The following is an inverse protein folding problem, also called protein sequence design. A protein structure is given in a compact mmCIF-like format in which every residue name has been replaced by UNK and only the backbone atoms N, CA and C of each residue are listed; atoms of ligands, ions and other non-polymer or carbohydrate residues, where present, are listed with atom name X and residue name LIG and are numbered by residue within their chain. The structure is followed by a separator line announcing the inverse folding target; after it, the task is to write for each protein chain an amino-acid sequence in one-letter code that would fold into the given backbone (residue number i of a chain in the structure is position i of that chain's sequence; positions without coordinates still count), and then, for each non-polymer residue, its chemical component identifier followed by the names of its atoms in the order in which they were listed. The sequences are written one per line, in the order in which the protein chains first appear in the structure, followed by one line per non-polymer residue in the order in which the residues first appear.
data_IF_640097809374
#
_entry.id   IF_640097809374
#
_cell.length_a   1.000
_cell.length_b   1.000
_cell.length_c   1.000
_cell.angle_alpha   90.00
_cell.angle_beta   90.00
_cell.angle_gamma   90.00
#
_symmetry.space_group_name_H-M   'P 1'
#
loop_
_entity.id
_entity.type
_entity.pdbx_description
1 polymer ?
#
# COMPACT_ATOMS: atom_id res chain seq x y z
N UNK A 1 15.89 -32.54 8.80
CA UNK A 1 16.17 -31.73 7.77
C UNK A 1 15.10 -30.58 8.10
N UNK A 2 15.82 -29.56 8.50
CA UNK A 2 15.30 -28.53 9.08
C UNK A 2 15.47 -27.12 8.17
N UNK A 3 14.42 -26.51 7.03
CA UNK A 3 14.97 -25.45 6.39
C UNK A 3 15.22 -24.27 7.25
N UNK A 4 15.73 -23.68 7.75
CA UNK A 4 16.05 -22.35 8.12
C UNK A 4 15.67 -21.48 7.17
N UNK A 5 14.45 -21.08 6.56
CA UNK A 5 13.83 -19.45 6.43
C UNK A 5 14.71 -18.26 6.63
N UNK A 6 15.73 -17.89 6.45
CA UNK A 6 16.27 -16.70 6.65
C UNK A 6 15.92 -15.86 6.03
N UNK A 7 14.84 -15.72 5.43
CA UNK A 7 14.89 -14.62 4.78
C UNK A 7 14.78 -13.37 5.54
N UNK A 8 16.54 -13.09 4.95
CA UNK A 8 16.86 -11.30 5.70
C UNK A 8 15.88 -10.23 4.79
N UNK A 9 14.99 -9.92 5.76
CA UNK A 9 14.50 -8.70 4.87
C UNK A 9 15.62 -7.68 4.46
N UNK A 10 15.73 -7.22 3.72
CA UNK A 10 16.53 -5.92 3.30
C UNK A 10 16.34 -4.49 4.70
N UNK A 11 17.28 -4.15 5.35
CA UNK A 11 17.05 -3.37 6.19
C UNK A 11 16.86 -2.37 6.08
N UNK A 12 15.35 -2.00 6.59
CA UNK A 12 14.34 -0.95 5.98
C UNK A 12 13.42 -1.15 5.13
N UNK A 13 12.87 -2.43 4.64
CA UNK A 13 11.77 -2.84 3.78
C UNK A 13 11.24 -3.66 4.73
N UNK A 14 10.21 -3.72 4.79
CA UNK A 14 8.94 -4.05 4.89
C UNK A 14 8.51 -5.67 4.74
N UNK A 15 8.33 -6.69 5.34
CA UNK A 15 8.93 -8.45 5.14
C UNK A 15 7.74 -8.57 4.40
N UNK A 16 6.57 -7.87 3.94
CA UNK A 16 5.79 -8.34 2.97
C UNK A 16 5.94 -7.37 1.63
N UNK A 17 7.42 -6.83 1.27
CA UNK A 17 7.48 -6.05 0.52
C UNK A 17 7.89 -6.57 -1.00
N UNK A 18 6.77 -6.66 -1.92
CA UNK A 18 6.61 -7.13 -2.99
C UNK A 18 5.66 -5.95 -4.16
N UNK A 19 6.19 -5.70 -4.85
CA UNK A 19 5.71 -5.06 -6.39
C UNK A 19 4.60 -6.56 -7.01
N UNK A 20 3.21 -5.83 -7.16
CA UNK A 20 3.00 -6.45 -8.35
C UNK A 20 1.73 -5.51 -8.85
N UNK A 21 1.29 -5.67 -10.35
CA UNK A 21 0.55 -5.06 -10.84
C UNK A 21 -1.17 -5.15 -10.02
N UNK A 22 -1.61 -3.95 -9.94
CA UNK A 22 -2.41 -3.47 -9.23
C UNK A 22 -3.68 -3.38 -9.89
N UNK A 23 -3.30 -3.24 -11.64
CA UNK A 23 -4.31 -3.45 -12.37
C UNK A 23 -4.75 -4.78 -13.20
N UNK A 24 -5.81 -4.69 -13.84
CA UNK A 24 -6.56 -6.09 -14.30
C UNK A 24 -6.01 -5.75 -15.87
N UNK A 25 -5.94 -6.56 -16.55
CA UNK A 25 -5.88 -6.64 -17.60
C UNK A 25 -6.58 -5.88 -18.76
N UNK A 26 -7.90 -6.05 -18.07
CA UNK A 26 -8.94 -5.18 -18.80
C UNK A 26 -9.03 -3.54 -18.60
N UNK A 27 -8.72 -3.28 -17.05
CA UNK A 27 -8.29 -1.89 -16.39
C UNK A 27 -7.11 -1.52 -17.63
N UNK A 28 -5.91 -2.33 -17.58
CA UNK A 28 -4.81 -1.32 -18.46
C UNK A 28 -4.99 -1.32 -19.88
N UNK A 29 -5.73 -2.34 -20.15
CA UNK A 29 -5.93 -1.82 -21.81
C UNK A 29 -6.80 -0.73 -21.93
N UNK A 30 -7.92 -0.51 -21.16
CA UNK A 30 -8.68 0.98 -21.28
C UNK A 30 -7.57 2.10 -20.74
N UNK A 31 -6.60 1.95 -19.59
CA UNK A 31 -5.44 2.69 -19.56
C UNK A 31 -4.25 3.15 -20.50
N UNK A 32 -4.25 2.14 -21.14
CA UNK A 32 -3.23 3.07 -22.48
C UNK A 32 -4.16 3.17 -23.44
N UNK A 33 -5.35 2.98 -23.87
CA UNK A 33 -6.48 3.82 -25.08
C UNK A 33 -6.08 5.61 -24.48
N UNK A 34 -6.47 5.34 -23.07
CA UNK A 34 -6.18 6.98 -22.79
C UNK A 34 -4.91 7.90 -22.84
N UNK A 35 -3.77 6.76 -22.98
CA UNK A 35 -2.37 7.59 -23.39
C UNK A 35 -1.93 8.05 -21.80
N UNK A 36 -2.29 7.22 -20.82
CA UNK A 36 -2.34 7.63 -19.38
C UNK A 36 -1.33 7.30 -18.36
N UNK A 37 0.28 7.48 -18.05
CA UNK A 37 0.93 6.45 -17.14
C UNK A 37 -0.10 6.30 -15.74
N UNK A 38 0.12 5.15 -15.11
CA UNK A 38 -0.45 5.13 -13.95
C UNK A 38 0.15 5.74 -12.89
N UNK A 39 1.28 6.17 -12.79
CA UNK A 39 2.16 7.50 -11.83
C UNK A 39 1.03 8.81 -11.79
N UNK A 40 0.04 9.11 -12.88
CA UNK A 40 -0.48 10.05 -12.68
C UNK A 40 -1.72 10.37 -12.66
N UNK A 41 -2.37 8.64 -11.90
CA UNK A 41 -3.41 8.56 -10.81
C UNK A 41 -3.57 9.43 -9.78
N UNK A 42 -2.82 9.43 -8.55
CA UNK A 42 -2.75 10.73 -7.54
C UNK A 42 -3.15 12.08 -7.90
N UNK A 43 -2.93 12.49 -9.20
CA UNK A 43 -3.37 13.91 -9.87
C UNK A 43 -4.93 14.20 -10.11
N UNK A 44 -5.48 13.05 -10.37
CA UNK A 44 -7.18 13.33 -10.42
C UNK A 44 -8.30 13.06 -9.43
N UNK A 45 -9.44 13.23 -10.04
CA UNK A 45 -10.68 12.34 -8.86
C UNK A 45 -11.18 11.20 -9.68
N UNK A 46 -11.96 10.29 -8.73
CA UNK A 46 -12.29 9.48 -9.11
C UNK A 46 -13.28 9.42 -9.74
N UNK A 47 -14.02 10.72 -9.91
CA UNK A 47 -15.34 11.24 -10.97
C UNK A 47 -14.35 11.65 -12.03
N UNK A 48 -13.07 12.09 -12.43
CA UNK A 48 -12.73 12.51 -13.52
C UNK A 48 -12.13 11.04 -14.24
N UNK A 49 -11.55 10.36 -13.75
CA UNK A 49 -11.07 9.01 -13.93
C UNK A 49 -12.16 7.80 -14.46
N UNK A 50 -12.91 8.10 -13.73
CA UNK A 50 -14.36 6.99 -14.05
C UNK A 50 -14.71 7.67 -15.97
N UNK A 51 -15.03 9.28 -15.76
CA UNK A 51 -15.42 9.69 -16.80
C UNK A 51 -14.66 9.59 -18.12
N UNK A 52 -13.11 9.57 -17.70
CA UNK A 52 -12.20 9.70 -18.87
C UNK A 52 -12.29 8.59 -19.72
N UNK A 53 -12.60 7.19 -18.60
CA UNK A 53 -12.48 5.59 -19.22
C UNK A 53 -14.05 5.80 -19.73
N UNK A 54 -15.18 6.48 -19.90
CA UNK A 54 -16.36 5.96 -20.35
C UNK A 54 -16.96 5.38 -19.42
N UNK A 55 -17.11 5.52 -18.61
CA UNK A 55 -17.74 4.54 -16.76
C UNK A 55 -16.81 3.32 -17.11
N UNK A 56 -16.28 2.42 -18.17
CA UNK A 56 -16.00 1.52 -17.88
C UNK A 56 -15.18 0.56 -16.62
N UNK A 57 -14.43 1.54 -15.83
CA UNK A 57 -14.08 1.69 -14.63
C UNK A 57 -14.63 2.39 -14.04
N UNK A 58 -15.45 1.87 -13.10
CA UNK A 58 -16.54 2.56 -11.56
C UNK A 58 -15.15 4.27 -10.87
N UNK A 59 -15.95 4.63 -10.77
CA UNK A 59 -15.90 5.76 -9.57
C UNK A 59 -14.90 5.35 -8.38
N UNK A 60 -15.72 3.87 -7.58
CA UNK A 60 -15.33 3.35 -6.35
C UNK A 60 -13.61 2.51 -6.92
N UNK A 61 -13.93 2.10 -8.29
CA UNK A 61 -12.45 0.94 -8.27
C UNK A 61 -11.38 2.27 -8.50
N UNK A 62 -11.64 3.36 -9.53
CA UNK A 62 -10.96 4.35 -9.76
C UNK A 62 -10.11 5.21 -8.19
N UNK A 63 -11.20 5.60 -7.23
CA UNK A 63 -11.02 5.65 -5.81
C UNK A 63 -9.89 4.82 -5.03
N UNK A 64 -10.18 3.68 -5.23
CA UNK A 64 -8.93 2.55 -5.26
C UNK A 64 -7.86 2.79 -5.76
N UNK A 65 -7.56 3.04 -6.93
CA UNK A 65 -6.29 2.66 -7.70
C UNK A 65 -5.38 4.07 -7.42
N UNK A 66 -6.11 5.15 -6.89
CA UNK A 66 -5.77 6.18 -6.60
C UNK A 66 -5.18 6.09 -4.60
N UNK A 67 -5.60 5.61 -3.94
CA UNK A 67 -5.61 5.29 -3.04
C UNK A 67 -3.83 3.97 -3.01
N UNK A 68 -3.99 3.34 -3.96
CA UNK A 68 -2.98 2.38 -3.93
C UNK A 68 -1.57 3.37 -4.85
N UNK A 69 -1.79 4.06 -5.37
CA UNK A 69 -1.06 4.76 -5.92
C UNK A 69 -0.34 5.82 -5.00
N UNK A 70 -1.26 6.52 -4.13
CA UNK A 70 -0.67 7.34 -3.29
C UNK A 70 -0.01 6.51 -2.14
N UNK A 71 -0.55 5.26 -1.47
CA UNK A 71 0.04 4.37 0.01
C UNK A 71 0.97 4.31 -0.93
N UNK A 72 1.36 3.45 -2.43
CA UNK A 72 3.14 2.98 -2.70
C UNK A 72 3.99 4.35 -3.03
N UNK A 73 3.63 5.69 -2.97
CA UNK A 73 4.85 6.54 -2.78
C UNK A 73 5.40 6.29 -1.63
N UNK A 74 4.83 5.55 -0.21
CA UNK A 74 5.54 5.87 1.23
C UNK A 74 7.20 4.74 0.95
N UNK A 75 8.04 4.89 1.42
CA UNK A 75 9.08 4.12 1.11
C UNK A 75 9.47 2.84 1.87
N UNK A 76 10.06 1.85 1.53
CA UNK A 76 10.07 0.82 2.27
C UNK A 76 8.68 -0.25 2.08
N UNK A 77 7.74 0.33 1.72
CA UNK A 77 6.63 -1.31 1.27
C UNK A 77 6.45 -0.92 -0.42
N UNK A 78 5.76 -2.49 -0.97
CA UNK A 78 6.00 -2.63 -2.02
C UNK A 78 4.19 -2.65 -2.50
N UNK A 79 4.07 -2.36 -3.92
CA UNK A 79 2.48 -2.36 -4.27
C UNK A 79 1.65 -3.12 -3.94
N UNK A 80 2.14 -4.34 -3.30
CA UNK A 80 1.52 -5.47 -3.06
C UNK A 80 -0.13 -5.16 -1.63
N UNK A 81 1.05 -4.52 -0.35
CA UNK A 81 0.89 -4.59 1.30
C UNK A 81 -0.11 -3.00 0.77
N UNK A 82 0.29 -1.96 -0.56
CA UNK A 82 -0.35 -0.76 -0.25
C UNK A 82 -1.78 -1.16 -0.99
N UNK A 83 -1.93 -2.31 -2.05
CA UNK A 83 -2.98 -2.90 -2.04
C UNK A 83 -4.02 -2.99 -1.36
N UNK A 84 -3.51 -3.88 -0.25
CA UNK A 84 -4.16 -4.85 0.51
C UNK A 84 -4.59 -3.81 1.62
N UNK A 85 -4.17 -2.63 1.94
CA UNK A 85 -4.16 -1.19 2.50
C UNK A 85 -5.09 -0.54 1.96
N UNK A 86 -5.51 -0.01 0.87
CA UNK A 86 -6.14 0.54 0.29
C UNK A 86 -7.83 0.06 -0.13
N UNK A 87 -7.84 -1.50 -0.44
CA UNK A 87 -8.82 -2.17 -0.35
C UNK A 87 -9.36 -2.79 0.75
N UNK A 88 -8.63 -1.95 2.23
CA UNK A 88 -9.37 -1.80 3.62
C UNK A 88 -10.36 -0.68 3.74
N UNK A 89 -9.70 0.08 2.78
CA UNK A 89 -10.39 1.60 2.72
C UNK A 89 -9.71 2.42 3.28
N UNK A 90 -8.10 2.48 3.73
CA UNK A 90 -7.16 2.86 4.82
C UNK A 90 -6.61 3.85 3.23
N UNK A 91 -6.59 5.48 3.42
CA UNK A 91 -5.77 6.13 2.76
C UNK A 91 -4.14 6.86 2.76
N UNK A 92 -3.50 7.36 2.41
CA UNK A 92 -2.28 6.90 2.81
C UNK A 92 -1.96 8.15 4.54
N UNK A 93 -2.78 9.31 4.41
CA UNK A 93 -2.60 9.46 6.11
C UNK A 93 -2.80 8.86 6.92
N UNK A 94 -4.08 8.21 7.08
CA UNK A 94 -4.30 7.25 7.66
C UNK A 94 -3.32 6.08 7.96
N UNK A 95 -2.58 5.41 6.86
CA UNK A 95 -1.36 4.53 6.79
C UNK A 95 -0.23 5.34 7.27
N UNK A 96 0.05 6.62 7.64
CA UNK A 96 0.84 6.99 8.47
C UNK A 96 0.60 7.61 10.08
N UNK A 97 -0.52 7.45 10.12
CA UNK A 97 -1.15 7.81 11.51
C UNK A 97 -1.55 6.79 11.80
N UNK A 98 -2.46 6.07 11.45
CA UNK A 98 -3.21 5.31 12.51
C UNK A 98 -2.02 3.82 13.16
N UNK A 99 -2.57 3.52 14.51
CA UNK A 99 -1.32 2.28 14.88
C UNK A 99 -1.31 1.04 13.91
N UNK A 100 0.10 0.54 13.58
CA UNK A 100 -0.04 -0.47 13.06
C UNK A 100 -0.63 -1.81 13.06
N UNK A 101 -1.08 -2.19 14.37
CA UNK A 101 -1.83 -2.86 14.98
C UNK A 101 -3.22 -2.86 14.49
N UNK A 102 -3.94 -1.74 14.22
CA UNK A 102 -4.76 -1.76 14.12
C UNK A 102 -4.77 -2.03 12.46
N UNK A 103 -4.14 -1.30 11.41
CA UNK A 103 -4.51 -1.32 10.30
C UNK A 103 -3.96 -2.45 9.48
N UNK A 104 -2.91 -3.44 9.96
CA UNK A 104 -2.67 -4.67 9.95
C UNK A 104 -3.73 -5.68 10.40
N UNK A 105 -3.94 -5.46 11.28
CA UNK A 105 -5.22 -6.44 11.91
C UNK A 105 -6.49 -6.03 11.47
N UNK A 106 -6.60 -5.21 10.35
CA UNK A 106 -8.05 -4.87 9.89
C UNK A 106 -7.88 -5.79 8.22
N UNK A 107 -6.41 -5.48 7.57
CA UNK A 107 -6.22 -6.48 6.56
C UNK A 107 -6.31 -7.88 6.87
N UNK A 108 -6.08 -8.51 7.91
CA UNK A 108 -6.15 -9.69 8.40
C UNK A 108 -7.57 -10.30 8.63
N UNK A 109 -8.02 -9.14 9.19
CA UNK A 109 -9.89 -9.23 9.05
C UNK A 109 -10.28 -9.23 7.59
N UNK A 110 -10.02 -8.52 6.85
CA UNK A 110 -10.72 -9.01 5.70
C UNK A 110 -10.09 -9.85 5.01
N UNK A 111 -9.11 -10.40 4.96
CA UNK A 111 -8.61 -11.54 4.60
C UNK A 111 -8.90 -12.88 5.18
N UNK A 112 -9.41 -12.75 6.08
CA UNK A 112 -10.04 -14.10 6.50
C UNK A 112 -9.16 -14.99 7.63
N UNK A 113 -7.57 -14.63 7.40
CA UNK A 113 -6.59 -15.10 7.98
C UNK A 113 -5.11 -14.23 8.27
N UNK A 114 -4.26 -14.36 9.39
CA UNK A 114 -3.66 -13.80 10.22
C UNK A 114 -2.17 -13.72 8.53
N UNK A 115 -2.11 -13.06 8.11
CA UNK A 115 -1.38 -12.48 6.48
C UNK A 115 0.01 -11.95 7.79
N UNK A 116 -0.45 -10.84 8.30
CA UNK A 116 0.74 -9.76 9.00
C UNK A 116 0.67 -10.15 10.55
N UNK A 117 1.82 -10.71 10.78
CA UNK A 117 2.24 -11.37 12.01
C UNK A 117 2.64 -9.71 12.63
N UNK A 118 3.11 -10.66 14.42
CA UNK A 118 4.30 -9.58 14.87
C UNK A 118 5.30 -9.36 15.00
N UNK A 119 6.08 -9.31 13.57
CA UNK A 119 7.32 -8.99 12.88
C UNK A 119 6.41 -8.36 12.08
N UNK A 120 5.83 -8.30 11.42
CA UNK A 120 5.37 -7.33 10.37
C UNK A 120 4.58 -6.40 11.35
N UNK A 121 3.85 -6.21 12.16
CA UNK A 121 3.48 -5.07 12.80
C UNK A 121 4.93 -4.04 13.73
N UNK A 122 5.61 -5.21 13.72
CA UNK A 122 6.90 -4.03 14.03
C UNK A 122 7.60 -2.91 12.95
N UNK A 123 7.68 -4.54 11.85
CA UNK A 123 8.29 -3.49 10.51
C UNK A 123 7.68 -2.24 10.44
N UNK A 124 6.31 -2.41 10.12
CA UNK A 124 5.84 -1.28 9.71
C UNK A 124 5.25 -0.32 10.81
N UNK A 125 5.36 -0.73 11.88
CA UNK A 125 5.75 0.78 12.99
C UNK A 125 6.66 1.47 12.61
N UNK A 126 7.95 0.73 12.63
CA UNK A 126 9.01 1.14 12.37
C UNK A 126 9.15 2.23 10.57
N UNK A 127 8.68 1.54 9.77
CA UNK A 127 8.65 2.90 8.89
C UNK A 127 7.49 3.59 8.83
N UNK A 128 6.49 3.64 9.56
CA UNK A 128 5.66 4.89 10.34
C UNK A 128 6.73 5.97 10.88
N UNK A 129 7.72 5.28 11.90
CA UNK A 129 8.15 6.50 12.52
C UNK A 129 9.14 7.17 11.33
N UNK A 130 9.95 6.19 10.17
CA UNK A 130 10.67 7.20 9.59
C UNK A 130 9.28 7.81 8.38
N UNK A 131 8.71 7.78 8.09
CA UNK A 131 7.80 8.41 7.14
C UNK A 131 7.61 9.99 8.25
N UNK A 132 7.27 9.70 9.69
CA UNK A 132 6.92 10.96 10.39
C UNK A 132 8.62 11.66 11.23
N UNK A 133 9.56 11.17 10.33
CA UNK A 133 10.57 11.58 10.91
C UNK A 133 11.23 11.23 12.25
N UNK A 134 10.62 10.52 13.01
CA UNK A 134 10.56 10.79 14.59
C UNK A 134 11.70 9.42 15.02
N UNK A 135 12.38 9.13 13.80
CA UNK A 135 13.86 8.17 14.32
C UNK A 135 14.71 9.18 14.73
N UNK A 136 14.71 9.66 14.70
CA UNK A 136 15.89 10.65 15.32
C UNK A 136 15.66 11.19 16.61
N UNK A 137 14.39 11.10 16.79
CA UNK A 137 14.29 11.17 18.34
C UNK A 137 14.13 10.25 19.23
N UNK A 138 13.91 9.07 18.45
CA UNK A 138 14.55 8.06 19.52
C UNK A 138 15.69 7.11 19.87
N UNK A 139 16.33 7.72 18.72
CA UNK A 139 17.76 7.36 18.66
C UNK A 139 18.52 8.12 19.53
N UNK A 140 18.29 9.49 20.36
CA UNK A 140 19.13 10.71 20.79
C UNK A 140 18.67 10.74 22.24
N UNK A 141 17.55 9.76 23.01
CA UNK A 141 17.18 9.15 24.54
C UNK A 141 17.49 8.27 24.82
N UNK A 142 18.91 7.64 23.93
CA UNK A 142 19.63 6.01 25.21
C UNK A 142 20.74 6.76 25.07
#
# INVERSE_FOLDING_TARGET
MTANHNVRALPGAFPLHQDKDYISESEWVIWKLLCRPLSSLPENTPEELSAATGGQISVKRCDELIRIANINTLTGIGTWISRLLAETGFDVNEVCDKPAEVLLGQVNNRLGYALCNEATIRAFSDLQLQWRGEEQQASREV
#
